data_IF_520244803910
#
_entry.id   IF_520244803910
#
_cell.length_a   1.000
_cell.length_b   1.000
_cell.length_c   1.000
_cell.angle_alpha   90.00
_cell.angle_beta   90.00
_cell.angle_gamma   90.00
#
_symmetry.space_group_name_H-M   'P 1'
#
loop_
_entity.id
_entity.type
_entity.pdbx_description
1 polymer ?
#
# COMPACT_ATOMS: atom_id res chain seq x y z
N UNK A 1 9.21 -12.14 55.15
CA UNK A 1 8.73 -13.36 54.67
C UNK A 1 8.24 -13.43 53.75
N UNK A 2 7.98 -13.59 52.32
CA UNK A 2 7.36 -13.60 51.90
C UNK A 2 6.30 -15.16 51.52
N UNK A 3 4.78 -15.18 51.50
CA UNK A 3 4.16 -16.28 51.75
C UNK A 3 4.31 -17.59 50.51
N UNK A 4 4.55 -18.76 51.02
CA UNK A 4 4.19 -19.60 49.26
C UNK A 4 3.19 -19.35 48.85
N UNK A 5 2.08 -18.73 48.81
CA UNK A 5 1.15 -18.71 48.46
C UNK A 5 0.77 -17.19 47.36
N UNK A 6 1.98 -16.53 47.66
CA UNK A 6 1.83 -14.98 46.81
C UNK A 6 2.77 -15.24 46.24
N UNK A 7 3.99 -16.10 45.84
CA UNK A 7 4.82 -16.57 45.17
C UNK A 7 3.93 -17.08 44.04
N UNK A 8 3.18 -18.10 43.94
CA UNK A 8 2.35 -18.73 42.98
C UNK A 8 1.60 -17.72 42.24
N UNK A 9 0.76 -16.80 43.05
CA UNK A 9 -0.61 -15.69 42.11
C UNK A 9 0.44 -14.58 41.72
N UNK A 10 1.74 -14.36 42.31
CA UNK A 10 2.84 -13.56 41.05
C UNK A 10 3.07 -14.13 39.87
N UNK A 11 3.80 -15.51 40.12
CA UNK A 11 4.23 -15.93 38.79
C UNK A 11 3.22 -16.63 37.97
N UNK A 12 2.01 -16.78 37.91
CA UNK A 12 0.52 -17.03 37.43
C UNK A 12 0.46 -15.62 36.84
N UNK A 13 0.24 -14.37 36.93
CA UNK A 13 0.62 -13.43 36.68
C UNK A 13 1.72 -12.57 35.75
N UNK A 14 2.77 -13.32 36.04
CA UNK A 14 4.04 -13.10 34.79
C UNK A 14 3.35 -13.70 33.65
N UNK A 15 3.10 -15.40 34.28
CA UNK A 15 3.08 -16.08 32.49
C UNK A 15 1.92 -15.56 32.02
N UNK A 16 0.91 -15.01 32.92
CA UNK A 16 -0.49 -14.58 32.03
C UNK A 16 0.29 -13.15 30.83
N UNK A 17 0.43 -12.52 31.65
CA UNK A 17 1.49 -11.24 31.11
C UNK A 17 2.44 -11.67 29.93
N UNK A 18 3.18 -12.37 30.10
CA UNK A 18 4.22 -12.96 28.84
C UNK A 18 3.40 -13.70 27.56
N UNK A 19 2.35 -14.48 28.42
CA UNK A 19 1.65 -14.97 27.32
C UNK A 19 0.78 -14.22 26.30
N UNK A 20 0.22 -12.90 26.91
CA UNK A 20 -0.23 -11.51 26.02
C UNK A 20 0.21 -11.19 25.32
N UNK A 21 1.54 -10.80 25.97
CA UNK A 21 2.71 -10.10 24.88
C UNK A 21 3.55 -10.97 23.66
N UNK A 22 3.72 -12.34 23.87
CA UNK A 22 4.01 -12.71 22.61
C UNK A 22 3.46 -13.28 21.91
N UNK A 23 1.26 -13.19 21.90
CA UNK A 23 0.24 -12.78 21.46
C UNK A 23 0.82 -11.77 20.56
N UNK A 24 0.88 -10.48 20.94
CA UNK A 24 1.28 -9.27 20.43
C UNK A 24 2.12 -9.22 19.20
N UNK A 25 3.66 -10.26 19.70
CA UNK A 25 4.40 -10.09 18.90
C UNK A 25 4.20 -10.72 17.58
N UNK A 26 3.48 -12.14 17.45
CA UNK A 26 2.77 -12.55 15.98
C UNK A 26 1.63 -11.77 15.49
N UNK A 27 1.29 -10.73 16.22
CA UNK A 27 0.21 -9.98 15.38
C UNK A 27 0.74 -8.86 14.90
N UNK A 28 2.09 -8.93 15.12
CA UNK A 28 2.92 -7.41 14.80
C UNK A 28 3.14 -7.49 13.52
N UNK A 29 1.56 -7.57 12.37
CA UNK A 29 2.18 -7.53 11.28
C UNK A 29 0.63 -6.15 10.55
N UNK A 30 0.04 -5.97 11.11
CA UNK A 30 -0.93 -4.90 10.57
C UNK A 30 -0.68 -3.84 11.64
N UNK A 31 0.38 -3.23 12.00
CA UNK A 31 0.88 -1.81 12.43
C UNK A 31 0.85 -1.01 10.81
N UNK A 32 -0.17 -0.23 10.53
CA UNK A 32 0.02 0.85 9.75
C UNK A 32 1.52 1.58 9.35
N UNK A 33 2.34 1.39 9.19
CA UNK A 33 3.50 1.71 8.96
C UNK A 33 3.09 3.28 8.71
N UNK A 34 3.83 4.15 9.00
CA UNK A 34 3.72 6.16 9.26
C UNK A 34 3.78 5.99 7.51
N UNK A 35 3.07 7.14 7.27
CA UNK A 35 2.71 8.21 5.75
C UNK A 35 3.44 7.04 4.61
N UNK A 36 2.82 6.16 4.67
CA UNK A 36 2.80 5.63 3.00
C UNK A 36 2.32 7.27 2.25
N UNK A 37 3.64 7.80 1.85
CA UNK A 37 4.04 8.84 0.75
C UNK A 37 2.28 8.84 0.08
N UNK A 38 1.13 9.00 0.05
CA UNK A 38 0.09 9.01 -0.68
C UNK A 38 -0.04 8.71 -2.22
N UNK A 39 0.34 7.33 -2.44
CA UNK A 39 0.76 6.84 -3.63
C UNK A 39 0.28 7.38 -4.54
N UNK A 40 0.62 8.60 -5.08
CA UNK A 40 -0.04 9.77 -6.01
C UNK A 40 -1.01 9.04 -6.96
N UNK A 41 -1.94 8.84 -6.24
CA UNK A 41 -3.11 8.10 -7.17
C UNK A 41 -3.79 8.64 -7.81
N UNK A 42 -3.24 8.86 -9.36
CA UNK A 42 -3.93 10.14 -10.24
C UNK A 42 -4.80 9.63 -10.34
N UNK A 43 -5.81 9.99 -10.71
CA UNK A 43 -7.11 10.07 -10.30
C UNK A 43 -7.84 9.24 -11.65
N UNK A 44 -6.78 9.15 -12.16
CA UNK A 44 -7.12 8.40 -13.49
C UNK A 44 -6.02 7.20 -13.56
N UNK A 45 -6.14 6.07 -13.60
CA UNK A 45 -5.21 5.15 -13.81
C UNK A 45 -4.38 5.13 -14.68
N UNK A 46 -2.91 4.73 -14.78
CA UNK A 46 -2.49 4.32 -15.80
C UNK A 46 -2.40 4.29 -17.03
N UNK A 47 -3.08 3.14 -17.31
CA UNK A 47 -4.00 2.74 -18.75
C UNK A 47 -5.02 3.90 -18.85
N UNK A 48 -5.13 4.51 -18.73
CA UNK A 48 -6.46 5.82 -18.77
C UNK A 48 -5.51 7.05 -19.28
N UNK A 49 -4.45 7.14 -18.68
CA UNK A 49 -3.55 7.90 -18.50
C UNK A 49 -3.09 7.70 -19.84
N UNK A 50 -2.33 6.63 -20.02
CA UNK A 50 -1.70 6.32 -21.28
C UNK A 50 -2.50 6.44 -22.46
N UNK A 51 -3.84 6.04 -22.50
CA UNK A 51 -4.53 5.54 -23.54
C UNK A 51 -5.17 7.22 -23.93
N UNK A 52 -5.25 8.12 -23.04
CA UNK A 52 -5.30 9.71 -23.19
C UNK A 52 -4.65 10.45 -23.90
N UNK A 53 -3.29 10.11 -23.80
CA UNK A 53 -2.20 10.93 -24.06
C UNK A 53 -2.45 9.80 -25.52
N UNK A 54 -2.19 8.61 -25.67
CA UNK A 54 -2.38 7.89 -27.21
C UNK A 54 -3.19 8.43 -28.15
N UNK A 55 -4.46 8.77 -27.70
CA UNK A 55 -5.67 9.19 -28.47
C UNK A 55 -5.30 10.81 -28.80
N UNK A 56 -5.14 11.29 -27.76
CA UNK A 56 -5.22 12.85 -28.16
C UNK A 56 -3.70 13.27 -29.15
N UNK A 57 -2.66 13.03 -28.21
CA UNK A 57 -1.50 13.18 -29.11
C UNK A 57 -1.12 12.29 -30.64
N UNK A 58 -1.97 10.86 -30.35
CA UNK A 58 -1.79 10.30 -31.69
C UNK A 58 -2.52 11.02 -32.72
N UNK A 59 -3.36 11.28 -32.72
CA UNK A 59 -4.67 12.23 -33.71
C UNK A 59 -4.30 12.78 -34.14
N UNK A 60 -3.21 13.96 -34.11
CA UNK A 60 -2.47 15.04 -34.32
C UNK A 60 -1.43 14.23 -35.40
N UNK A 61 -0.98 13.17 -34.99
CA UNK A 61 0.57 12.48 -35.98
C UNK A 61 -0.42 12.13 -36.76
N UNK A 62 -1.55 10.95 -36.66
CA UNK A 62 -2.06 10.31 -38.00
C UNK A 62 -3.01 11.83 -38.73
N UNK A 63 -3.25 12.66 -38.53
CA UNK A 63 -3.71 13.48 -39.36
C UNK A 63 -2.43 14.40 -40.23
N UNK A 64 -0.98 14.68 -39.59
CA UNK A 64 -0.20 14.79 -40.31
C UNK A 64 0.29 14.68 -41.52
N UNK A 65 0.42 12.75 -40.63
CA UNK A 65 0.56 12.04 -41.72
C UNK A 65 -0.18 11.86 -43.06
N UNK A 66 -1.46 11.54 -42.49
CA UNK A 66 -2.48 11.67 -43.44
C UNK A 66 -2.29 12.90 -44.89
N UNK A 67 -2.35 13.90 -44.24
CA UNK A 67 -2.63 15.42 -45.00
C UNK A 67 -1.10 15.26 -45.67
N UNK A 68 0.05 15.09 -45.24
CA UNK A 68 1.12 14.81 -46.26
C UNK A 68 1.02 13.72 -47.30
N UNK A 69 0.77 12.61 -47.23
CA UNK A 69 0.34 11.82 -47.80
C UNK A 69 -0.56 11.92 -48.94
N UNK A 70 -1.81 12.20 -48.33
CA UNK A 70 -2.57 12.57 -49.28
C UNK A 70 -2.53 13.81 -50.12
N UNK A 71 -2.29 14.50 -49.82
CA UNK A 71 -1.33 16.03 -50.44
C UNK A 71 -0.69 15.72 -51.95
N UNK A 72 -0.32 14.55 -51.58
CA UNK A 72 0.76 14.20 -52.91
C UNK A 72 0.15 13.26 -53.96
N UNK A 73 -1.31 12.81 -53.62
CA UNK A 73 -1.88 12.43 -54.63
C UNK A 73 -3.44 13.42 -55.40
#
# INVERSE_FOLDING_TARGET
NLSPLSRMSAQQRMKIANEKASKNITQRGNVIKGLKPSEVKYPVGPWLLGLFIFVVCGSAIFQIIQSIWMSKM
#
